data_IF_982651926531
#
_entry.id   IF_982651926531
#
_cell.length_a   1.000
_cell.length_b   1.000
_cell.length_c   1.000
_cell.angle_alpha   90.00
_cell.angle_beta   90.00
_cell.angle_gamma   90.00
#
_symmetry.space_group_name_H-M   'P 1'
#
loop_
_entity.id
_entity.type
_entity.pdbx_description
1 polymer ?
#
# COMPACT_ATOMS: atom_id res chain seq x y z
N UNK A 1 -31.84 18.35 -1.35
CA UNK A 1 -31.93 18.71 -2.76
C UNK A 1 -30.14 18.80 -3.14
N UNK A 2 -29.47 18.41 -2.44
CA UNK A 2 -28.02 18.37 -2.36
C UNK A 2 -27.64 16.83 -2.64
N UNK A 3 -28.33 15.60 -2.45
CA UNK A 3 -28.31 13.95 -2.33
C UNK A 3 -28.28 13.94 -3.92
N UNK A 4 -28.92 14.51 -4.91
CA UNK A 4 -29.12 13.79 -6.18
C UNK A 4 -28.13 14.07 -7.13
N UNK A 5 -27.10 15.36 -7.10
CA UNK A 5 -26.41 15.92 -7.57
C UNK A 5 -25.10 14.93 -7.37
N UNK A 6 -24.74 14.88 -6.17
CA UNK A 6 -23.53 13.99 -6.16
C UNK A 6 -23.61 12.35 -6.85
N UNK A 7 -24.98 12.09 -6.47
CA UNK A 7 -25.81 10.64 -7.20
C UNK A 7 -25.24 10.68 -8.83
N UNK A 8 -25.78 11.81 -9.66
CA UNK A 8 -25.50 11.73 -11.08
C UNK A 8 -23.95 12.45 -11.58
N UNK A 9 -23.44 12.93 -10.57
CA UNK A 9 -21.68 12.80 -10.83
C UNK A 9 -21.26 12.07 -10.95
N UNK A 10 -21.48 10.97 -10.06
CA UNK A 10 -20.58 9.84 -9.67
C UNK A 10 -20.89 8.46 -10.68
N UNK A 11 -22.04 8.62 -11.40
CA UNK A 11 -22.38 7.81 -12.66
C UNK A 11 -21.82 8.14 -14.12
N UNK A 12 -21.85 9.59 -14.01
CA UNK A 12 -20.90 10.43 -15.43
C UNK A 12 -19.31 9.80 -14.85
N UNK A 13 -18.94 9.61 -13.92
CA UNK A 13 -17.37 9.29 -13.56
C UNK A 13 -17.50 7.94 -13.92
N UNK A 14 -18.15 7.24 -13.49
CA UNK A 14 -18.14 5.77 -13.61
C UNK A 14 -18.39 5.18 -14.50
N UNK A 15 -19.32 5.62 -15.77
CA UNK A 15 -19.46 5.57 -17.17
C UNK A 15 -17.77 6.14 -17.85
N UNK A 16 -17.14 7.17 -17.23
CA UNK A 16 -15.92 7.70 -17.86
C UNK A 16 -15.20 6.51 -17.65
N UNK A 17 -14.93 6.19 -16.53
CA UNK A 17 -13.55 4.88 -16.00
C UNK A 17 -13.64 3.58 -16.96
N UNK A 18 -15.50 3.38 -16.85
CA UNK A 18 -16.04 2.41 -17.97
C UNK A 18 -15.59 2.30 -19.07
N UNK A 19 -15.71 3.35 -19.26
CA UNK A 19 -15.18 3.57 -21.19
C UNK A 19 -13.92 3.79 -21.43
N UNK A 20 -12.63 4.55 -20.34
CA UNK A 20 -11.54 4.13 -21.02
C UNK A 20 -11.01 2.91 -20.36
N UNK A 21 -11.27 1.50 -19.36
CA UNK A 21 -11.53 0.86 -19.19
C UNK A 21 -11.26 -0.46 -20.31
N UNK A 22 -13.03 -0.46 -20.98
CA UNK A 22 -13.03 -1.04 -22.08
C UNK A 22 -11.78 -0.76 -23.09
N UNK A 23 -11.51 0.75 -23.96
CA UNK A 23 -10.48 0.84 -24.12
C UNK A 23 -9.34 0.07 -24.00
N UNK A 24 -8.73 0.16 -23.22
CA UNK A 24 -7.71 -0.42 -22.35
C UNK A 24 -7.45 -1.79 -22.41
N UNK A 25 -8.64 -2.20 -22.17
CA UNK A 25 -8.95 -3.71 -22.27
C UNK A 25 -8.59 -4.61 -23.38
N UNK A 26 -8.98 -3.51 -24.67
CA UNK A 26 -9.34 -4.16 -26.08
C UNK A 26 -7.83 -4.10 -26.88
N UNK A 27 -6.97 -3.39 -25.96
CA UNK A 27 -5.35 -3.11 -26.35
C UNK A 27 -4.52 -4.15 -25.95
N UNK A 28 -5.36 -5.53 -25.10
CA UNK A 28 -4.90 -6.17 -24.25
C UNK A 28 -4.36 -7.37 -25.69
N UNK A 29 -3.52 -8.47 -25.70
CA UNK A 29 -2.43 -8.29 -24.52
C UNK A 29 -1.12 -7.15 -25.12
N UNK A 30 -0.52 -6.59 -24.14
CA UNK A 30 0.23 -5.74 -24.55
C UNK A 30 1.73 -6.54 -24.88
N UNK A 31 2.32 -5.74 -25.56
CA UNK A 31 3.45 -6.08 -26.20
C UNK A 31 4.59 -6.17 -24.62
N UNK A 32 5.01 -7.57 -24.09
CA UNK A 32 5.99 -7.11 -23.07
C UNK A 32 7.04 -6.56 -22.77
N UNK A 33 7.75 -5.67 -23.77
CA UNK A 33 8.79 -4.94 -24.05
C UNK A 33 7.76 -3.94 -23.59
N UNK A 34 6.23 -3.34 -23.55
CA UNK A 34 5.81 -1.80 -22.92
C UNK A 34 5.51 -2.58 -21.36
N UNK A 35 4.90 -3.75 -21.20
CA UNK A 35 4.69 -3.74 -20.07
C UNK A 35 5.80 -3.63 -18.94
N UNK A 36 6.77 -3.84 -19.56
CA UNK A 36 8.27 -4.26 -18.46
C UNK A 36 8.42 -2.50 -18.32
N UNK A 37 8.64 -1.97 -19.10
CA UNK A 37 9.11 -0.18 -19.19
C UNK A 37 7.80 0.21 -18.51
N UNK A 38 6.22 -0.14 -18.42
CA UNK A 38 5.62 0.48 -17.36
C UNK A 38 5.75 0.09 -15.95
N UNK A 39 6.08 -1.31 -15.77
CA UNK A 39 6.02 -1.61 -14.81
C UNK A 39 7.71 -0.79 -13.44
N UNK A 40 8.91 -0.80 -14.87
CA UNK A 40 9.68 0.07 -14.35
C UNK A 40 9.43 1.34 -13.88
N UNK A 41 8.60 2.26 -14.62
CA UNK A 41 8.08 3.39 -14.27
C UNK A 41 7.34 3.64 -13.09
N UNK A 42 6.98 2.76 -12.95
CA UNK A 42 5.59 2.69 -12.07
C UNK A 42 6.17 2.59 -10.60
N UNK A 43 7.31 1.67 -10.62
CA UNK A 43 8.21 1.14 -9.37
C UNK A 43 8.82 2.40 -8.46
N UNK A 44 9.67 3.09 -9.27
CA UNK A 44 10.22 3.89 -9.38
C UNK A 44 9.24 5.29 -8.88
N UNK A 45 7.68 5.89 -9.39
CA UNK A 45 7.00 6.74 -9.03
C UNK A 45 6.12 6.06 -8.08
N UNK A 46 5.91 4.97 -7.46
CA UNK A 46 5.06 4.73 -6.46
C UNK A 46 6.34 4.46 -5.26
N UNK A 47 7.29 3.78 -5.45
CA UNK A 47 8.28 4.20 -4.50
C UNK A 47 8.52 5.72 -4.06
N UNK A 48 8.53 6.69 -4.69
CA UNK A 48 9.22 8.08 -4.69
C UNK A 48 7.47 8.85 -3.88
N UNK A 49 6.27 8.49 -4.77
CA UNK A 49 5.23 9.40 -3.51
C UNK A 49 4.96 8.90 -2.66
N UNK A 50 5.04 7.04 -2.25
CA UNK A 50 4.85 6.67 -0.82
C UNK A 50 6.02 6.97 0.08
N UNK A 51 7.52 7.41 -0.34
CA UNK A 51 8.33 7.57 0.41
C UNK A 51 7.76 9.09 1.09
N UNK A 52 8.02 10.01 -0.17
CA UNK A 52 7.56 11.74 0.07
C UNK A 52 6.53 11.86 1.43
N UNK A 53 5.47 11.12 0.87
CA UNK A 53 4.59 10.98 2.34
C UNK A 53 5.26 11.07 3.71
N UNK A 54 5.75 9.72 3.55
CA UNK A 54 6.86 9.31 5.15
C UNK A 54 7.57 10.49 5.49
N UNK A 55 8.15 11.32 4.53
CA UNK A 55 8.84 12.81 4.71
C UNK A 55 10.74 12.45 4.03
N UNK A 56 10.46 11.39 3.10
CA UNK A 56 11.82 10.87 2.37
C UNK A 56 12.03 12.37 1.37
N UNK A 57 12.76 12.74 1.45
CA UNK A 57 13.22 13.93 0.49
C UNK A 57 14.01 13.63 -0.79
N UNK A 58 14.38 12.46 -0.88
CA UNK A 58 14.74 12.11 -2.61
C UNK A 58 13.91 12.52 -3.80
N UNK A 59 13.79 13.06 -4.47
CA UNK A 59 13.31 13.44 -5.63
C UNK A 59 12.93 12.66 -6.59
N UNK A 60 11.83 12.64 -7.44
CA UNK A 60 11.64 10.89 -8.50
C UNK A 60 13.06 11.12 -9.01
N UNK A 61 13.93 11.35 -9.87
CA UNK A 61 14.75 11.57 -11.01
C UNK A 61 16.03 10.77 -9.48
N UNK A 62 16.27 10.57 -8.58
CA UNK A 62 17.10 10.50 -7.50
C UNK A 62 16.67 9.40 -6.74
N UNK A 63 15.32 9.10 -6.80
CA UNK A 63 15.13 7.50 -6.47
C UNK A 63 15.12 6.50 -7.69
N UNK A 64 15.00 7.26 -8.91
CA UNK A 64 15.50 6.61 -10.03
C UNK A 64 16.55 5.96 -10.02
N UNK A 65 17.74 7.46 -9.83
CA UNK A 65 19.05 6.65 -9.84
C UNK A 65 19.50 5.36 -8.81
N UNK A 66 18.72 5.84 -7.52
CA UNK A 66 19.17 4.45 -6.10
C UNK A 66 18.69 3.28 -6.90
N UNK A 67 17.36 3.38 -6.97
CA UNK A 67 16.38 2.17 -7.36
C UNK A 67 17.35 1.58 -8.63
N UNK A 68 17.36 2.01 -9.48
CA UNK A 68 17.75 1.49 -11.06
C UNK A 68 19.29 1.46 -11.48
N UNK A 69 20.67 2.30 -10.72
CA UNK A 69 21.64 2.65 -10.67
C UNK A 69 22.04 2.10 -9.43
N UNK A 70 22.03 1.98 -8.41
CA UNK A 70 22.57 1.85 -7.47
C UNK A 70 23.43 2.80 -6.28
N UNK A 71 22.66 4.04 -7.29
CA UNK A 71 23.41 5.56 -6.63
C UNK A 71 23.49 6.24 -5.24
N UNK A 72 23.97 6.38 -4.72
CA UNK A 72 23.99 7.03 -3.45
C UNK A 72 23.79 8.45 -3.82
N UNK A 73 23.10 9.34 -3.44
CA UNK A 73 22.49 10.63 -3.36
C UNK A 73 23.54 11.29 -2.22
N UNK A 74 24.30 12.70 -2.79
CA UNK A 74 24.86 13.19 -1.70
C UNK A 74 24.13 14.27 -1.26
N UNK A 75 23.84 14.59 -0.06
CA UNK A 75 23.35 15.23 0.90
C UNK A 75 21.72 14.42 1.50
N UNK A 76 21.73 13.61 1.16
CA UNK A 76 20.41 12.57 1.37
C UNK A 76 21.01 11.14 2.26
N UNK A 77 20.10 11.31 3.46
CA UNK A 77 20.65 9.83 4.96
C UNK A 77 20.89 8.62 4.20
N UNK A 78 21.61 8.07 4.96
CA UNK A 78 21.17 6.49 4.43
C UNK A 78 19.67 5.94 4.74
N UNK A 79 19.19 6.29 5.83
CA UNK A 79 18.14 5.85 5.71
C UNK A 79 17.11 6.14 4.49
N UNK A 80 17.26 7.50 3.99
CA UNK A 80 16.01 8.01 3.15
C UNK A 80 16.71 6.66 1.71
N UNK A 81 17.76 6.34 1.47
CA UNK A 81 17.77 5.33 0.86
C UNK A 81 17.56 4.06 0.72
N UNK A 82 17.69 3.33 1.96
CA UNK A 82 17.08 2.07 2.90
C UNK A 82 15.35 2.49 2.19
N UNK A 83 14.70 3.47 2.77
CA UNK A 83 13.27 3.41 2.42
C UNK A 83 13.12 3.10 1.32
N UNK A 84 14.15 3.52 0.15
CA UNK A 84 13.34 3.20 -1.42
C UNK A 84 13.80 2.24 -1.83
N UNK A 85 15.06 1.22 -1.22
CA UNK A 85 15.63 0.26 -1.32
C UNK A 85 14.01 -0.71 -1.36
N UNK A 86 14.21 -0.86 0.42
CA UNK A 86 12.97 -1.32 0.90
C UNK A 86 11.97 -1.60 0.75
N UNK A 87 11.06 -0.61 0.10
CA UNK A 87 10.08 0.02 -1.10
C UNK A 87 10.24 -0.82 -1.78
N UNK A 88 10.62 -0.82 -2.77
CA UNK A 88 11.10 -1.56 -4.17
C UNK A 88 11.04 -3.27 -3.56
N UNK A 89 11.94 -3.62 -2.48
CA UNK A 89 11.70 -5.36 -2.33
C UNK A 89 10.32 -5.84 -2.35
N UNK A 90 9.56 -5.13 -1.31
CA UNK A 90 8.24 -4.88 -0.99
C UNK A 90 7.22 -5.02 -2.07
N UNK A 91 7.83 -4.17 -3.15
CA UNK A 91 6.79 -4.24 -4.00
C UNK A 91 6.80 -6.03 -4.93
N UNK A 92 8.25 -5.61 -5.29
CA UNK A 92 8.55 -7.19 -5.94
C UNK A 92 8.19 -8.67 -5.45
N UNK A 93 7.83 -8.50 -3.80
CA UNK A 93 7.63 -9.65 -3.07
C UNK A 93 5.93 -9.31 -3.19
N UNK A 94 5.27 -8.49 -3.30
CA UNK A 94 3.97 -8.33 -3.67
C UNK A 94 3.13 -8.97 -5.03
N UNK A 95 3.79 -8.62 -5.92
CA UNK A 95 3.48 -8.90 -6.96
C UNK A 95 3.89 -10.37 -7.06
N UNK A 96 5.19 -10.91 -6.35
CA UNK A 96 5.44 -12.38 -6.36
C UNK A 96 3.93 -13.25 -5.53
N UNK A 97 3.75 -12.61 -4.95
CA UNK A 97 2.83 -13.06 -4.05
C UNK A 97 1.21 -13.18 -4.80
N UNK A 98 1.29 -12.11 -5.20
CA UNK A 98 -0.47 -11.98 -6.01
C UNK A 98 0.08 -12.41 -7.53
N UNK A 99 1.07 -13.20 -8.03
CA UNK A 99 1.15 -13.75 -8.98
C UNK A 99 0.48 -15.36 -8.67
N UNK A 100 0.98 -15.91 -7.62
CA UNK A 100 0.75 -16.92 -6.92
C UNK A 100 -0.77 -17.49 -6.39
N UNK A 101 -1.50 -16.19 -6.69
CA UNK A 101 -2.72 -16.24 -5.90
C UNK A 101 -2.73 -16.63 -4.43
N UNK A 102 -1.76 -16.24 -3.38
CA UNK A 102 -1.68 -16.36 -1.93
C UNK A 102 -2.89 -15.70 -1.60
N UNK A 103 -3.08 -16.33 -0.42
CA UNK A 103 -4.38 -15.32 0.80
C UNK A 103 -3.19 -14.29 1.50
N UNK A 104 -4.45 -13.21 1.68
CA UNK A 104 -3.37 -12.62 2.67
C UNK A 104 -3.51 -12.91 4.18
N UNK A 105 -2.10 -13.03 4.49
CA UNK A 105 -1.89 -13.80 5.66
C UNK A 105 -1.50 -12.90 7.41
N UNK A 106 -1.29 -12.63 8.44
CA UNK A 106 -0.56 -12.10 9.25
C UNK A 106 1.00 -12.47 8.89
N UNK A 107 1.39 -13.73 8.57
CA UNK A 107 2.93 -13.65 8.48
C UNK A 107 3.17 -12.83 7.42
N UNK A 108 2.46 -12.50 6.20
CA UNK A 108 2.73 -12.03 4.86
C UNK A 108 2.82 -10.72 5.56
N UNK A 109 2.17 -10.05 6.01
CA UNK A 109 1.87 -8.54 6.76
C UNK A 109 3.55 -8.40 7.20
N UNK A 110 3.59 -9.35 8.75
CA UNK A 110 5.24 -9.22 9.14
C UNK A 110 6.31 -9.23 8.58
N UNK A 111 5.92 -9.77 7.33
CA UNK A 111 7.30 -10.27 6.20
C UNK A 111 7.44 -8.99 5.71
N UNK A 112 6.13 -8.16 5.25
CA UNK A 112 6.81 -6.78 4.59
C UNK A 112 6.63 -5.78 5.74
N UNK A 113 6.60 -5.88 6.71
CA UNK A 113 6.75 -4.91 7.61
C UNK A 113 8.72 -4.84 8.11
N UNK A 114 8.71 -6.17 8.14
CA UNK A 114 9.92 -6.73 8.47
C UNK A 114 11.26 -6.49 7.04
N UNK A 115 10.77 -6.16 6.03
CA UNK A 115 11.81 -5.76 4.66
C UNK A 115 11.67 -4.40 4.71
N UNK A 116 10.59 -3.60 5.12
CA UNK A 116 10.20 -2.15 4.89
C UNK A 116 11.29 -1.53 6.20
N UNK A 117 11.25 -1.98 7.57
CA UNK A 117 12.24 -1.54 8.31
C UNK A 117 13.69 -2.07 8.67
N UNK A 118 13.79 -2.76 7.49
CA UNK A 118 15.29 -3.65 7.10
C UNK A 118 16.55 -2.11 6.90
N UNK A 119 17.12 -2.40 7.75
CA UNK A 119 18.49 -0.96 8.28
C UNK A 119 17.96 0.29 8.72
N UNK A 120 16.74 0.05 8.68
CA UNK A 120 16.08 1.34 9.46
C UNK A 120 15.31 1.39 11.18
N UNK A 121 14.79 0.54 11.33
CA UNK A 121 14.88 0.18 12.74
C UNK A 121 13.89 -0.98 12.86
N UNK A 122 15.69 -2.12 13.03
CA UNK A 122 15.65 -3.34 13.05
C UNK A 122 15.04 -3.88 14.27
N UNK A 123 14.72 -3.33 15.31
CA UNK A 123 14.30 -3.81 16.48
C UNK A 123 13.10 -3.76 16.55
N UNK A 124 11.82 -2.97 15.79
CA UNK A 124 10.49 -3.24 15.38
C UNK A 124 10.61 -3.96 14.19
N UNK A 125 11.38 -4.28 13.61
CA UNK A 125 11.08 -5.04 12.12
C UNK A 125 10.40 -6.13 12.33
N UNK A 126 9.20 -6.64 11.75
CA UNK A 126 8.22 -7.69 11.58
C UNK A 126 7.68 -8.22 12.91
N UNK A 127 7.91 -7.47 13.83
CA UNK A 127 7.51 -7.91 15.10
C UNK A 127 6.16 -7.00 15.14
N UNK A 128 4.58 -7.21 15.74
CA UNK A 128 3.78 -6.43 16.70
C UNK A 128 4.35 -5.24 18.20
N UNK A 129 3.86 -3.49 18.10
CA UNK A 129 4.56 -3.13 18.89
C UNK A 129 3.98 -3.43 20.17
N UNK A 130 4.45 -3.44 21.04
CA UNK A 130 3.54 -3.24 22.28
C UNK A 130 3.58 -2.53 23.37
N UNK A 131 3.81 -1.00 22.46
CA UNK A 131 3.86 0.36 23.36
C UNK A 131 2.26 0.93 22.72
N UNK A 132 1.12 1.60 23.40
CA UNK A 132 0.17 2.45 22.91
C UNK A 132 1.11 3.39 21.91
N UNK A 133 0.32 3.77 20.99
CA UNK A 133 0.79 5.18 19.63
C UNK A 133 -0.54 6.17 19.89
N UNK A 134 -0.15 7.14 20.17
CA UNK A 134 -0.48 8.19 20.37
C UNK A 134 -0.71 9.16 18.93
N UNK A 135 -1.78 9.62 18.25
CA UNK A 135 -2.19 10.54 17.20
C UNK A 135 -2.09 11.78 17.82
N UNK A 136 -0.75 12.76 17.21
CA UNK A 136 -0.92 14.33 18.08
C UNK A 136 -2.43 14.79 16.96
N UNK A 137 -3.43 15.78 18.15
CA UNK A 137 -4.40 16.04 17.39
C UNK A 137 -5.30 15.48 17.31
N UNK A 138 -5.59 14.32 17.59
CA UNK A 138 -6.60 13.05 17.77
C UNK A 138 -7.27 13.31 18.84
N UNK A 139 -8.40 13.34 18.97
CA UNK A 139 -9.75 13.26 19.84
C UNK A 139 -9.63 11.79 20.64
N UNK A 140 -9.39 11.97 22.21
CA UNK A 140 -8.88 10.55 23.41
C UNK A 140 -10.11 9.65 22.33
N UNK A 141 -9.61 8.74 21.78
CA UNK A 141 -10.24 7.31 21.19
C UNK A 141 -9.78 6.54 22.85
N UNK A 142 -10.74 6.09 23.62
CA UNK A 142 -10.67 4.96 24.50
C UNK A 142 -9.99 3.86 23.80
N UNK A 143 -9.68 3.46 24.92
CA UNK A 143 -8.72 1.88 24.78
C UNK A 143 -9.56 0.92 24.14
N UNK A 144 -11.04 1.04 24.91
CA UNK A 144 -12.02 0.52 24.18
C UNK A 144 -12.72 0.17 22.98
N UNK A 145 -12.76 1.71 22.57
CA UNK A 145 -12.68 2.17 20.86
C UNK A 145 -11.84 1.33 20.36
N UNK A 146 -10.42 1.57 20.80
CA UNK A 146 -9.41 0.92 20.02
C UNK A 146 -9.39 -0.46 19.64
N UNK A 147 -9.90 -1.51 20.50
CA UNK A 147 -9.60 -3.06 20.66
C UNK A 147 -11.09 -3.15 19.84
N UNK A 148 -12.37 -2.39 19.32
CA UNK A 148 -13.40 -2.58 18.62
C UNK A 148 -12.93 -2.22 17.72
N UNK A 149 -12.25 -1.10 16.95
CA UNK A 149 -11.47 -0.88 15.72
C UNK A 149 -10.45 -2.04 15.00
N UNK A 150 -9.49 -2.15 15.89
CA UNK A 150 -8.54 -2.93 15.69
C UNK A 150 -9.17 -4.58 15.71
N UNK A 151 -10.70 -4.90 15.77
CA UNK A 151 -11.22 -5.70 15.78
C UNK A 151 -11.65 -6.14 13.88
N UNK A 152 -11.72 -5.05 13.89
CA UNK A 152 -11.95 -4.98 12.22
C UNK A 152 -11.03 -5.72 11.45
N UNK A 153 -9.25 -4.87 12.10
CA UNK A 153 -8.52 -5.42 11.44
C UNK A 153 -7.97 -7.24 11.97
N UNK A 154 -8.63 -7.39 12.91
CA UNK A 154 -8.71 -8.66 13.40
C UNK A 154 -9.44 -10.13 12.48
N UNK A 155 -10.11 -9.48 11.93
CA UNK A 155 -11.00 -10.16 10.81
C UNK A 155 -10.32 -10.57 9.53
N UNK A 156 -8.71 -10.95 9.74
CA UNK A 156 -8.03 -12.21 8.79
C UNK A 156 -9.14 -12.97 9.00
N UNK A 157 -9.14 -13.86 8.22
CA UNK A 157 -9.96 -15.40 9.05
C UNK A 157 -8.88 -16.01 9.54
N UNK A 158 -8.42 -16.54 10.46
CA UNK A 158 -8.04 -18.10 10.80
C UNK A 158 -8.70 -18.40 9.65
N UNK A 159 -7.78 -19.53 9.37
CA UNK A 159 -8.54 -20.67 8.05
C UNK A 159 -8.99 -21.40 9.21
N UNK A 160 -11.02 -21.28 9.05
CA UNK A 160 -11.58 -22.38 9.37
C UNK A 160 -13.10 -21.57 10.21
N UNK A 161 -13.26 -19.91 10.29
CA UNK A 161 -14.34 -19.54 11.05
C UNK A 161 -14.68 -18.29 10.30
N UNK A 162 -15.10 -18.32 8.90
CA UNK A 162 -15.82 -17.17 8.38
C UNK A 162 -17.43 -17.40 8.33
N UNK A 163 -17.87 -16.86 9.58
CA UNK A 163 -19.26 -17.09 9.58
C UNK A 163 -20.14 -14.97 8.54
N UNK A 164 -20.96 -15.49 7.92
CA UNK A 164 -21.06 -14.17 7.04
C UNK A 164 -21.92 -13.48 7.69
N UNK A 165 -21.82 -11.74 7.75
CA UNK A 165 -22.34 -10.99 8.46
C UNK A 165 -23.91 -11.14 8.14
N UNK A 166 -24.77 -11.17 9.26
CA UNK A 166 -25.73 -10.94 9.07
C UNK A 166 -26.11 -9.67 8.51
N UNK A 167 -26.66 -9.65 7.76
CA UNK A 167 -27.84 -8.38 7.11
C UNK A 167 -29.20 -8.14 7.89
N UNK A 168 -28.98 -8.09 9.05
CA UNK A 168 -30.56 -7.55 9.84
C UNK A 168 -30.15 -7.09 10.93
N UNK A 169 -30.68 -5.64 10.97
CA UNK A 169 -30.42 -4.75 11.78
C UNK A 169 -30.34 -3.07 11.67
N UNK A 170 -30.95 -2.73 10.70
CA UNK A 170 -31.64 -1.41 10.98
C UNK A 170 -32.85 -1.55 10.83
N UNK A 171 -33.30 -1.25 12.58
CA UNK A 171 -34.80 -0.58 12.76
C UNK A 171 -34.35 0.50 13.57
#
# INVERSE_FOLDING_TARGET
MESDTVTEMDKTLLASIEGKKRKLDALRPFPPSIVQKLKEQFLVEWTYNSNAIEGNTLTLQETDLVLNRGLTIGNKSLKEHFEALNHKECIELIEKFVEKKEELSTPFILQLHKIILNNIDDYQAGVYRKTNVRILGAVHISDDQLKDRLSIFRCLPEPGNCQPLNSSGIG
#
